data_IF_640302839509
#
_entry.id   IF_640302839509
#
_cell.length_a   1.000
_cell.length_b   1.000
_cell.length_c   1.000
_cell.angle_alpha   90.00
_cell.angle_beta   90.00
_cell.angle_gamma   90.00
#
_symmetry.space_group_name_H-M   'P 1'
#
loop_
_entity.id
_entity.type
_entity.pdbx_description
1 polymer ?
#
# COMPACT_ATOMS: atom_id res chain seq x y z
N UNK A 1 -11.43 9.14 -0.85
CA UNK A 1 -10.38 9.02 -0.20
C UNK A 1 -8.56 9.95 -1.16
N UNK A 2 -8.11 11.16 -0.55
CA UNK A 2 -7.08 11.60 -1.55
C UNK A 2 -5.91 10.78 -2.03
N UNK A 3 -5.79 9.23 -1.83
CA UNK A 3 -5.28 8.49 -2.61
C UNK A 3 -5.36 8.31 -3.94
N UNK A 4 -7.10 7.73 -4.17
CA UNK A 4 -7.42 7.47 -5.36
C UNK A 4 -7.59 8.78 -6.11
N UNK A 5 -7.20 10.12 -5.92
CA UNK A 5 -7.25 11.71 -6.16
C UNK A 5 -5.94 11.61 -6.73
N UNK A 6 -4.50 11.14 -5.78
CA UNK A 6 -3.35 11.58 -6.17
C UNK A 6 -3.03 10.54 -6.75
N UNK A 7 -3.13 9.00 -6.02
CA UNK A 7 -2.30 7.87 -7.15
C UNK A 7 -2.10 8.00 -8.71
N UNK A 8 -2.78 8.75 -9.60
CA UNK A 8 -2.31 8.94 -10.90
C UNK A 8 -1.70 9.81 -11.07
N UNK A 9 -0.82 10.80 -10.15
CA UNK A 9 -0.12 11.69 -10.44
C UNK A 9 1.46 11.27 -9.85
N UNK A 10 1.41 9.63 -8.94
CA UNK A 10 2.40 9.73 -8.43
C UNK A 10 3.31 8.75 -9.30
N UNK A 11 4.51 9.14 -9.28
CA UNK A 11 5.40 8.45 -10.34
C UNK A 11 6.21 7.26 -9.47
N UNK A 12 6.19 7.06 -8.18
CA UNK A 12 6.24 5.85 -6.97
C UNK A 12 4.97 6.16 -6.17
N UNK A 13 4.98 4.81 -5.62
CA UNK A 13 4.24 4.73 -4.49
C UNK A 13 5.08 3.73 -3.24
N UNK A 14 5.45 4.09 -2.01
CA UNK A 14 6.35 3.16 -1.21
C UNK A 14 4.90 2.62 -0.76
N UNK A 15 4.70 1.45 -0.25
CA UNK A 15 3.09 0.46 0.31
C UNK A 15 3.74 -0.48 1.24
N UNK A 16 3.54 -0.04 2.38
CA UNK A 16 3.83 -1.07 3.23
C UNK A 16 2.56 -2.21 2.95
N UNK A 17 2.82 -3.35 2.98
CA UNK A 17 1.59 -4.35 3.02
C UNK A 17 2.05 -5.28 3.91
N UNK A 18 0.67 -4.95 4.86
CA UNK A 18 0.23 -5.81 6.15
C UNK A 18 -0.12 -7.11 5.97
N UNK A 19 0.11 -8.15 5.98
CA UNK A 19 -0.70 -9.60 6.11
C UNK A 19 -1.85 -9.31 7.72
N UNK A 20 -2.31 -8.77 7.09
CA UNK A 20 -3.82 -8.83 8.61
C UNK A 20 -5.28 -8.95 7.97
N UNK A 21 -6.04 -10.03 8.30
CA UNK A 21 -7.29 -10.11 8.30
C UNK A 21 -8.58 -9.17 9.49
N UNK A 22 -8.30 -8.01 9.28
CA UNK A 22 -9.02 -6.83 10.37
C UNK A 22 -9.55 -6.19 9.10
N UNK A 23 -10.95 -5.66 9.97
CA UNK A 23 -12.05 -5.14 9.21
C UNK A 23 -11.39 -3.31 8.81
N UNK A 24 -11.04 -3.35 7.69
CA UNK A 24 -10.93 -1.79 7.30
C UNK A 24 -11.90 -1.11 7.17
N UNK A 25 -12.11 0.04 7.52
CA UNK A 25 -13.03 1.10 7.20
C UNK A 25 -12.98 1.97 5.85
N UNK A 26 -11.96 1.57 5.08
CA UNK A 26 -11.48 2.46 3.86
C UNK A 26 -10.02 1.33 3.16
N UNK A 27 -10.00 1.98 1.91
CA UNK A 27 -9.50 0.72 1.28
C UNK A 27 -8.54 1.99 -0.15
N UNK A 28 -7.22 1.94 -0.47
CA UNK A 28 -6.55 2.26 -1.10
C UNK A 28 -6.60 1.26 -2.71
N UNK A 29 -6.62 1.13 -3.87
CA UNK A 29 -7.02 0.55 -4.68
C UNK A 29 -5.47 -0.69 -4.78
N UNK A 30 -5.33 -1.66 -5.32
CA UNK A 30 -4.62 -2.70 -4.97
C UNK A 30 -4.03 -2.48 -6.41
N UNK A 31 -2.60 -1.52 -6.25
CA UNK A 31 -1.85 -1.96 -7.49
C UNK A 31 -0.92 -2.84 -7.78
N UNK A 32 -1.12 -4.54 -6.95
CA UNK A 32 -0.98 -5.57 -8.06
C UNK A 32 -1.86 -5.98 -8.71
N UNK A 33 -3.36 -5.40 -8.80
CA UNK A 33 -3.63 -5.94 -10.00
C UNK A 33 -4.33 -4.36 -11.02
N UNK A 34 -3.44 -3.27 -10.42
CA UNK A 34 -3.56 -2.54 -11.84
C UNK A 34 -2.25 -2.28 -12.47
N UNK A 35 -3.05 -2.18 -13.80
CA UNK A 35 -2.06 -2.24 -15.05
C UNK A 35 -1.06 -1.29 -14.98
N UNK A 36 -1.82 0.11 -14.81
CA UNK A 36 -0.93 1.24 -14.85
C UNK A 36 0.46 1.08 -13.69
N UNK A 37 0.33 0.47 -12.69
CA UNK A 37 1.50 0.27 -11.91
C UNK A 37 2.50 -1.24 -12.25
N UNK A 38 3.54 -1.14 -11.63
CA UNK A 38 4.26 -2.10 -11.39
C UNK A 38 5.13 -2.52 -10.24
N UNK A 39 5.33 -3.21 -9.68
CA UNK A 39 6.21 -3.80 -8.80
C UNK A 39 7.67 -3.67 -8.97
N UNK A 40 8.58 -3.12 -8.43
CA UNK A 40 9.54 -2.77 -8.87
C UNK A 40 10.17 -3.36 -7.51
N UNK A 41 9.98 -3.50 -6.32
CA UNK A 41 10.86 -4.03 -5.41
C UNK A 41 9.79 -4.70 -4.40
N UNK A 42 9.89 -5.61 -3.54
CA UNK A 42 9.68 -6.04 -2.35
C UNK A 42 10.51 -6.89 -1.45
N UNK A 43 10.62 -6.09 -0.54
CA UNK A 43 11.23 -6.80 0.62
C UNK A 43 10.81 -7.95 0.99
N UNK A 44 11.59 -8.88 2.04
CA UNK A 44 11.21 -10.48 2.42
C UNK A 44 10.19 -9.60 3.82
N UNK A 45 9.06 -10.71 3.86
CA UNK A 45 8.99 -10.62 5.33
C UNK A 45 9.14 -10.10 6.64
N UNK A 46 8.88 -9.17 6.85
CA UNK A 46 9.35 -8.77 8.04
C UNK A 46 8.50 -8.99 8.99
N UNK A 47 8.64 -9.82 10.74
CA UNK A 47 7.78 -9.63 11.60
C UNK A 47 7.97 -8.99 12.78
N UNK A 48 6.92 -8.58 13.64
CA UNK A 48 6.87 -7.67 14.89
C UNK A 48 5.81 -7.83 15.68
N UNK A 49 5.64 -7.54 15.94
CA UNK A 49 4.91 -7.44 17.71
C UNK A 49 4.06 -5.82 17.75
N UNK A 50 2.38 -6.13 17.34
CA UNK A 50 1.68 -4.77 17.66
C UNK A 50 0.60 -5.11 17.94
N UNK A 51 -0.14 -4.18 18.55
CA UNK A 51 -1.20 -4.32 19.20
C UNK A 51 -2.40 -4.51 18.58
N UNK A 52 -3.39 -5.58 18.50
CA UNK A 52 -4.44 -5.35 18.31
C UNK A 52 -5.70 -5.20 19.14
N UNK A 53 -6.58 -4.13 18.47
CA UNK A 53 -7.84 -3.83 19.03
C UNK A 53 -8.94 -4.87 19.04
N UNK A 54 -8.88 -5.67 18.37
CA UNK A 54 -9.63 -7.17 18.38
C UNK A 54 -9.28 -8.03 19.08
N UNK A 55 -8.22 -8.31 19.19
CA UNK A 55 -7.56 -9.58 20.10
C UNK A 55 -7.32 -8.90 21.44
N UNK A 56 -7.36 -7.67 21.64
CA UNK A 56 -7.25 -6.98 22.89
C UNK A 56 -6.08 -7.34 23.57
N UNK A 57 -4.47 -7.63 23.01
CA UNK A 57 -3.08 -8.34 23.37
C UNK A 57 -2.48 -7.82 21.67
N UNK A 58 -0.81 -8.24 22.27
CA UNK A 58 -0.23 -7.90 21.33
C UNK A 58 -0.07 -9.12 20.38
N UNK A 59 -0.04 -8.88 19.14
CA UNK A 59 -0.38 -10.31 17.94
C UNK A 59 0.78 -9.90 17.33
N UNK A 60 1.47 -11.01 16.49
CA UNK A 60 2.28 -11.26 15.81
C UNK A 60 1.91 -10.30 14.23
N UNK A 61 2.34 -9.47 13.95
CA UNK A 61 2.18 -9.02 12.43
C UNK A 61 3.17 -9.07 11.37
N UNK A 62 3.07 -9.53 10.38
CA UNK A 62 3.52 -9.79 9.65
C UNK A 62 3.34 -9.01 8.24
N UNK A 63 4.29 -8.12 7.41
CA UNK A 63 4.47 -7.08 6.45
C UNK A 63 5.73 -7.11 5.82
N UNK A 64 5.42 -6.65 4.72
CA UNK A 64 6.52 -6.05 3.57
C UNK A 64 6.73 -4.99 3.06
N UNK A 65 8.12 -4.16 3.11
CA UNK A 65 8.06 -2.81 2.39
C UNK A 65 8.25 -3.11 0.47
N UNK A 66 7.39 -2.44 -0.24
CA UNK A 66 6.81 -2.97 -1.21
C UNK A 66 6.94 -1.00 -1.98
N UNK A 67 8.11 -1.53 -3.67
CA UNK A 67 7.92 -0.10 -4.16
C UNK A 67 7.23 -0.64 -4.95
N UNK A 68 6.38 0.26 -6.12
CA UNK A 68 5.82 0.25 -7.09
C UNK A 68 6.41 1.68 -8.29
N UNK A 69 5.79 1.71 -9.33
CA UNK A 69 6.42 2.37 -10.16
C UNK A 69 4.49 2.32 -11.52
N UNK A 70 4.49 3.50 -11.57
CA UNK A 70 3.64 4.15 -12.32
C UNK A 70 4.52 4.07 -13.61
N UNK A 71 3.55 3.50 -14.87
CA UNK A 71 4.07 3.71 -16.32
C UNK A 71 3.80 5.11 -16.72
N UNK A 72 2.70 5.20 -16.42
CA UNK A 72 2.00 6.67 -17.02
C UNK A 72 1.56 7.45 -15.86
N UNK A 73 2.47 8.26 -15.16
CA UNK A 73 1.33 9.30 -14.08
C UNK A 73 1.14 10.64 -14.87
N UNK A 74 -0.12 10.50 -14.69
CA UNK A 74 -0.49 12.33 -15.10
C UNK A 74 0.34 13.40 -14.89
N UNK A 75 0.79 14.32 -15.42
CA UNK A 75 0.85 15.59 -15.14
C UNK A 75 0.22 16.82 -14.94
N UNK A 76 0.25 17.48 -13.76
CA UNK A 76 -0.81 18.46 -13.44
C UNK A 76 -0.32 19.43 -14.87
N UNK A 77 -1.61 19.88 -15.56
CA UNK A 77 -1.64 21.03 -16.02
C UNK A 77 -2.03 22.13 -15.47
N UNK A 78 -1.33 23.13 -16.11
CA UNK A 78 -1.87 24.60 -15.64
C UNK A 78 -2.54 24.98 -16.89
N UNK A 79 -3.74 24.15 -16.65
CA UNK A 79 -5.68 25.25 -17.21
C UNK A 79 -5.72 26.56 -16.37
#
# INVERSE_FOLDING_TARGET
MVYRQLLPYCQYAYVTKIDAEDLADSAITNLDCDSGWQLVSCEQHHTDQAWSESAQEPVSLNFSFCLYRQIAPKVFSDD
#
